data_IF_401192806637
#
_entry.id   IF_401192806637
#
_cell.length_a   1.000
_cell.length_b   1.000
_cell.length_c   1.000
_cell.angle_alpha   90.00
_cell.angle_beta   90.00
_cell.angle_gamma   90.00
#
_symmetry.space_group_name_H-M   'P 1'
#
loop_
_entity.id
_entity.type
_entity.pdbx_description
1 polymer ?
#
# COMPACT_ATOMS: atom_id res chain seq x y z
N UNK A 1 11.20 0.81 -9.56
CA UNK A 1 10.88 2.85 -10.08
C UNK A 1 10.10 3.59 -8.76
N UNK A 2 10.87 4.56 -8.12
CA UNK A 2 10.08 4.97 -7.53
C UNK A 2 9.06 6.41 -8.33
N UNK A 3 8.23 6.42 -8.65
CA UNK A 3 7.18 7.41 -8.85
C UNK A 3 6.81 8.32 -8.22
N UNK A 4 7.09 9.73 -8.26
CA UNK A 4 7.16 10.78 -7.26
C UNK A 4 6.29 11.12 -5.54
N UNK A 5 7.18 11.24 -4.92
CA UNK A 5 6.80 11.90 -3.74
C UNK A 5 6.31 13.29 -3.82
N UNK A 6 4.65 13.61 -3.41
CA UNK A 6 4.25 15.09 -3.88
C UNK A 6 3.84 15.41 -2.35
N UNK A 7 3.62 16.54 -2.58
CA UNK A 7 2.91 17.10 -0.83
C UNK A 7 2.43 18.72 -1.00
N UNK A 8 1.16 18.77 -0.79
CA UNK A 8 0.54 19.58 -0.99
C UNK A 8 -0.19 20.13 1.27
N UNK A 9 0.32 21.13 1.03
CA UNK A 9 0.19 22.09 2.60
C UNK A 9 -0.61 23.40 1.87
N UNK A 10 -1.68 22.83 2.75
CA UNK A 10 -2.67 24.49 3.03
C UNK A 10 -1.93 25.32 3.57
N UNK A 11 -1.46 26.33 2.52
CA UNK A 11 -1.02 28.00 3.43
C UNK A 11 -1.51 28.22 4.90
N UNK A 12 -2.68 28.14 5.14
CA UNK A 12 -3.05 28.68 6.43
C UNK A 12 -3.16 27.31 7.32
N UNK A 13 -3.17 26.26 7.51
CA UNK A 13 -2.66 25.44 8.09
C UNK A 13 -1.77 24.53 8.11
N UNK A 14 -2.14 23.05 8.93
CA UNK A 14 -1.13 22.06 8.64
C UNK A 14 -1.88 21.17 8.39
N UNK A 15 -2.89 21.00 7.75
CA UNK A 15 -3.27 20.09 6.91
C UNK A 15 -2.68 20.00 5.41
N UNK A 16 -2.44 19.04 5.14
CA UNK A 16 -1.34 18.01 4.49
C UNK A 16 -2.05 16.58 4.08
N UNK A 17 -1.51 17.12 2.16
CA UNK A 17 -1.49 15.79 1.42
C UNK A 17 -0.58 15.22 0.86
N UNK A 18 -0.86 13.73 0.90
CA UNK A 18 0.85 13.43 0.73
C UNK A 18 0.96 12.36 -0.04
N UNK A 19 1.54 12.00 -1.14
CA UNK A 19 1.37 10.62 -2.24
C UNK A 19 2.70 10.15 -1.84
N UNK A 20 2.52 8.84 -2.17
CA UNK A 20 3.79 7.79 -1.58
C UNK A 20 4.03 7.49 -2.90
N UNK A 21 5.46 6.89 -2.87
CA UNK A 21 5.99 5.80 -4.09
C UNK A 21 5.14 4.34 -3.95
N UNK A 22 4.90 3.40 -5.42
CA UNK A 22 4.33 2.86 -5.04
C UNK A 22 5.27 1.38 -5.00
N UNK A 23 4.56 0.39 -4.90
CA UNK A 23 5.71 -1.24 -4.48
C UNK A 23 5.30 -1.87 -5.49
N UNK A 24 6.38 -2.61 -5.84
CA UNK A 24 5.98 -3.82 -6.99
C UNK A 24 7.00 -4.96 -6.09
N UNK A 25 5.91 -6.51 -6.13
CA UNK A 25 6.26 -7.16 -5.71
C UNK A 25 5.88 -8.64 -6.76
N UNK A 26 6.93 -9.66 -6.44
CA UNK A 26 6.60 -11.07 -6.68
C UNK A 26 7.05 -12.23 -6.18
N UNK A 27 6.00 -13.10 -6.32
CA UNK A 27 5.61 -14.68 -5.70
C UNK A 27 5.88 -15.22 -7.08
N UNK A 28 5.64 -16.54 -6.03
CA UNK A 28 5.49 -17.79 -7.01
C UNK A 28 5.32 -19.29 -5.98
N UNK A 29 4.53 -19.88 -6.59
CA UNK A 29 4.81 -21.28 -6.36
C UNK A 29 5.92 -22.15 -6.54
N UNK A 30 6.54 -21.99 -7.38
CA UNK A 30 7.81 -22.50 -7.87
C UNK A 30 9.06 -23.08 -7.08
N UNK A 31 8.90 -23.83 -5.71
CA UNK A 31 10.16 -24.52 -5.42
C UNK A 31 11.66 -24.03 -5.96
N UNK A 32 11.86 -24.46 -6.93
CA UNK A 32 13.32 -24.48 -7.68
C UNK A 32 13.45 -22.93 -7.33
N UNK A 33 12.39 -21.64 -8.23
CA UNK A 33 12.38 -20.53 -8.57
C UNK A 33 12.72 -19.69 -6.85
N UNK A 34 12.27 -20.54 -5.86
CA UNK A 34 12.04 -19.69 -4.55
C UNK A 34 13.49 -20.20 -4.18
N UNK A 35 13.95 -21.54 -4.21
CA UNK A 35 15.33 -21.81 -3.62
C UNK A 35 16.56 -20.54 -4.16
N UNK A 36 16.18 -20.18 -5.52
CA UNK A 36 17.04 -19.35 -6.28
C UNK A 36 17.11 -17.57 -5.95
N UNK A 37 15.77 -17.52 -6.01
CA UNK A 37 15.24 -16.27 -5.31
C UNK A 37 14.26 -16.16 -4.44
N UNK A 38 14.56 -16.30 -2.86
CA UNK A 38 14.24 -16.57 -1.46
C UNK A 38 13.68 -14.91 -1.04
N UNK A 39 12.22 -14.91 -0.48
CA UNK A 39 11.80 -13.71 -0.07
C UNK A 39 13.07 -12.42 0.60
N UNK A 40 12.71 -11.55 -0.13
CA UNK A 40 13.32 -10.59 0.17
C UNK A 40 14.26 -10.02 -0.96
N UNK A 41 15.01 -11.69 -1.51
CA UNK A 41 15.57 -10.81 -3.00
C UNK A 41 14.83 -10.18 -3.61
N UNK A 42 15.97 -9.91 -5.35
CA UNK A 42 14.89 -9.17 -6.39
C UNK A 42 14.40 -10.11 -7.30
N UNK A 43 13.75 -10.23 -8.49
CA UNK A 43 13.56 -10.89 -9.36
C UNK A 43 12.56 -10.34 -10.51
N UNK A 44 12.52 -10.04 -12.09
CA UNK A 44 12.93 -9.02 -12.56
C UNK A 44 12.19 -7.73 -12.02
N UNK A 45 13.58 -7.05 -11.20
CA UNK A 45 13.54 -6.01 -10.20
C UNK A 45 12.69 -5.49 -9.56
N UNK A 46 11.28 -6.67 -9.32
CA UNK A 46 10.39 -6.54 -7.86
C UNK A 46 10.99 -7.26 -6.80
N UNK A 47 10.81 -7.38 -5.58
CA UNK A 47 10.94 -7.62 -4.25
C UNK A 47 9.98 -8.75 -4.52
N UNK A 48 11.14 -10.47 -3.93
CA UNK A 48 10.29 -11.28 -3.61
C UNK A 48 9.43 -11.18 -2.44
N UNK A 49 7.96 -11.41 -2.27
CA UNK A 49 7.85 -11.13 -0.82
C UNK A 49 5.78 -11.89 -1.22
N UNK A 50 5.34 -12.50 -0.35
CA UNK A 50 4.07 -13.32 -0.68
C UNK A 50 2.84 -11.92 -0.51
N UNK A 51 2.24 -12.30 -1.58
CA UNK A 51 1.32 -11.44 -1.29
C UNK A 51 0.13 -11.21 0.27
N UNK A 52 -0.18 -9.60 0.82
CA UNK A 52 -0.78 -9.59 1.17
C UNK A 52 -2.05 -8.69 1.09
N UNK A 53 -2.94 -8.52 2.22
CA UNK A 53 -3.92 -7.14 2.19
C UNK A 53 -3.28 -6.23 2.21
N UNK A 54 -4.13 -5.22 1.73
CA UNK A 54 -3.64 -3.61 2.11
C UNK A 54 -3.73 -3.29 3.53
N UNK A 55 -4.45 -3.60 4.26
CA UNK A 55 -4.47 -3.41 5.66
C UNK A 55 -3.21 -4.40 6.62
N UNK A 56 -2.85 -5.38 5.72
CA UNK A 56 -1.27 -5.72 6.22
C UNK A 56 -0.08 -5.07 5.45
N UNK A 57 -0.62 -4.64 4.51
CA UNK A 57 0.64 -3.95 3.74
C UNK A 57 0.68 -2.64 3.94
N UNK A 58 -0.10 -1.84 4.87
CA UNK A 58 0.03 -0.14 5.49
C UNK A 58 0.62 -0.69 6.78
N UNK A 59 0.78 -1.84 7.61
CA UNK A 59 0.93 -2.03 8.70
C UNK A 59 2.50 -2.82 8.55
N UNK A 60 2.93 -3.66 7.78
CA UNK A 60 4.47 -3.87 7.62
C UNK A 60 5.36 -3.28 6.57
N UNK A 61 3.90 -2.41 5.88
CA UNK A 61 5.37 -2.09 4.79
C UNK A 61 5.22 -0.83 4.49
N UNK A 62 4.05 0.37 4.64
CA UNK A 62 4.13 1.97 4.47
C UNK A 62 4.40 2.17 6.05
N UNK A 63 4.01 1.81 7.11
CA UNK A 63 4.53 2.53 8.25
C UNK A 63 5.77 2.26 8.71
N UNK A 64 6.12 1.17 8.60
CA UNK A 64 7.60 1.50 9.28
C UNK A 64 8.91 1.80 8.17
N UNK A 65 8.09 2.29 6.47
CA UNK A 65 9.33 2.68 5.70
C UNK A 65 8.91 4.49 5.63
N UNK A 66 7.55 4.83 5.91
CA UNK A 66 7.06 6.15 5.86
C UNK A 66 7.21 6.96 6.80
N UNK A 67 7.17 6.21 7.98
CA UNK A 67 6.64 6.52 9.36
C UNK A 67 7.37 6.01 10.70
N UNK A 68 8.08 4.96 10.17
CA UNK A 68 8.91 4.24 11.91
C UNK A 68 9.92 5.28 12.86
N UNK A 69 10.39 6.35 12.10
CA UNK A 69 11.08 7.11 12.48
C UNK A 69 10.58 8.76 13.50
N UNK A 70 9.18 8.31 13.51
CA UNK A 70 8.22 9.48 13.92
C UNK A 70 8.00 9.17 15.48
N UNK A 71 8.39 10.14 16.42
CA UNK A 71 8.07 10.38 18.11
C UNK A 71 6.84 10.05 18.07
N UNK A 72 6.39 9.19 19.10
CA UNK A 72 5.11 9.33 19.82
C UNK A 72 4.19 8.34 18.66
N UNK A 73 4.35 7.64 17.32
CA UNK A 73 3.67 7.20 16.92
C UNK A 73 2.77 5.75 17.27
N UNK A 74 1.70 5.93 16.95
CA UNK A 74 0.53 5.14 17.69
C UNK A 74 -0.58 4.83 16.77
N UNK A 75 -1.02 3.49 16.28
CA UNK A 75 -2.08 3.34 15.31
C UNK A 75 -2.99 3.32 16.35
N UNK A 76 -4.36 4.27 15.91
CA UNK A 76 -5.88 4.47 16.24
C UNK A 76 -6.46 3.58 15.22
N UNK A 77 -6.71 3.21 13.91
CA UNK A 77 -7.64 2.48 13.81
C UNK A 77 -6.82 2.20 12.02
N UNK A 78 -7.43 0.83 12.06
CA UNK A 78 -6.90 0.12 10.74
C UNK A 78 -8.02 -0.52 10.38
N UNK A 79 -8.62 -0.35 9.07
CA UNK A 79 -9.47 -0.90 8.32
C UNK A 79 -9.37 -1.20 7.07
N UNK A 80 -10.27 -2.51 6.92
CA UNK A 80 -10.94 -2.81 4.97
C UNK A 80 -11.76 -1.48 4.67
N UNK A 81 -11.32 -1.04 3.33
CA UNK A 81 -11.75 -0.16 2.39
C UNK A 81 -12.19 -0.85 0.66
N UNK A 82 -13.13 -2.10 1.06
CA UNK A 82 -13.44 -2.98 -0.01
C UNK A 82 -14.10 -1.95 -1.21
N UNK A 83 -14.57 -1.04 -0.75
CA UNK A 83 -14.81 -0.01 -2.24
C UNK A 83 -13.95 0.76 -2.91
N UNK A 84 -12.88 0.92 -2.43
CA UNK A 84 -11.59 1.64 -2.60
C UNK A 84 -11.35 1.07 -4.22
N UNK A 85 -10.72 -0.31 -3.84
CA UNK A 85 -10.41 -0.62 -5.60
C UNK A 85 -11.39 -0.29 -6.22
N UNK A 86 -12.53 -0.79 -6.47
CA UNK A 86 -13.34 -0.53 -7.58
C UNK A 86 -13.50 0.90 -8.18
N UNK A 87 -13.61 2.23 -7.00
CA UNK A 87 -13.60 3.68 -7.19
C UNK A 87 -12.18 3.89 -8.16
N UNK A 88 -11.07 2.94 -7.84
CA UNK A 88 -9.86 3.62 -8.65
C UNK A 88 -9.70 2.97 -9.40
N UNK A 89 -10.57 1.76 -10.37
CA UNK A 89 -10.78 0.77 -11.18
C UNK A 89 -9.50 -0.58 -11.09
N UNK A 90 -8.99 -0.28 -10.02
CA UNK A 90 -8.19 -1.57 -9.83
C UNK A 90 -8.87 -2.69 -9.47
N UNK A 91 -7.70 -3.90 -9.91
CA UNK A 91 -8.20 -5.26 -9.83
C UNK A 91 -8.75 -5.53 -11.17
N UNK A 92 -9.12 -5.27 -12.29
CA UNK A 92 -9.56 -5.62 -13.46
C UNK A 92 -9.32 -7.19 -13.86
N UNK A 93 -10.52 -7.83 -14.10
CA UNK A 93 -10.50 -8.72 -14.58
C UNK A 93 -9.35 -8.87 -15.98
N UNK A 94 -8.63 -10.18 -16.27
CA UNK A 94 -7.94 -9.96 -17.27
C UNK A 94 -8.27 -11.43 -17.82
N UNK A 95 -8.13 -12.08 -19.11
CA UNK A 95 -8.64 -13.48 -19.93
C UNK A 95 -7.39 -13.77 -19.48
N UNK A 96 -7.34 -14.96 -19.18
CA UNK A 96 -6.15 -15.79 -18.38
C UNK A 96 -5.36 -15.49 -17.44
N UNK A 97 -5.82 -15.01 -16.78
CA UNK A 97 -5.16 -14.18 -15.46
C UNK A 97 -6.15 -13.77 -13.70
N UNK A 98 -5.93 -14.58 -12.84
CA UNK A 98 -6.24 -14.22 -11.84
C UNK A 98 -6.44 -13.09 -11.45
N UNK A 99 -7.36 -11.87 -11.27
CA UNK A 99 -6.90 -10.88 -10.61
C UNK A 99 -7.51 -10.61 -9.46
N UNK A 100 -6.86 -9.84 -8.42
CA UNK A 100 -7.77 -9.14 -7.39
C UNK A 100 -6.98 -8.04 -7.13
N UNK A 101 -8.12 -7.17 -6.05
CA UNK A 101 -7.52 -6.05 -5.22
C UNK A 101 -8.13 -5.69 -3.84
N UNK A 102 -7.46 -5.52 -2.84
CA UNK A 102 -8.26 -4.94 -2.11
C UNK A 102 -7.48 -3.26 -1.41
N UNK A 103 -8.58 -2.69 -1.00
CA UNK A 103 -8.45 -1.48 -0.51
C UNK A 103 -8.72 -1.25 1.14
N UNK A 104 -7.66 -0.37 1.68
CA UNK A 104 -7.81 -0.38 3.58
C UNK A 104 -7.30 1.41 3.52
N UNK A 105 -7.55 1.67 5.04
CA UNK A 105 -7.19 2.66 5.57
C UNK A 105 -6.62 3.01 7.06
N UNK A 106 -5.38 3.18 7.43
CA UNK A 106 -5.00 3.43 8.32
C UNK A 106 -4.71 4.91 9.03
N UNK A 107 -5.63 4.98 10.27
CA UNK A 107 -5.11 6.03 11.19
C UNK A 107 -4.37 6.29 12.36
N UNK A 108 -3.07 7.24 11.86
CA UNK A 108 -2.24 7.31 13.02
C UNK A 108 -2.21 8.27 14.05
N UNK A 109 -1.39 8.32 14.79
CA UNK A 109 -1.03 9.48 15.63
C UNK A 109 -0.04 9.63 16.06
N UNK A 110 0.69 11.04 15.47
CA UNK A 110 2.20 11.42 16.05
C UNK A 110 2.41 12.30 16.48
N UNK A 111 3.74 12.94 17.25
CA UNK A 111 4.32 14.08 17.53
C UNK A 111 4.89 14.63 16.18
N UNK A 112 4.95 16.17 15.95
CA UNK A 112 5.28 16.82 14.44
C UNK A 112 5.61 18.03 15.36
N UNK A 113 7.11 18.97 15.37
CA UNK A 113 6.95 20.06 15.92
C UNK A 113 6.54 20.34 17.12
N UNK A 114 6.65 19.24 17.95
CA UNK A 114 6.25 19.28 19.13
C UNK A 114 4.38 19.81 19.47
N UNK A 115 3.68 19.31 17.97
CA UNK A 115 2.35 18.99 18.30
C UNK A 115 1.32 18.14 18.20
N UNK A 116 0.35 17.16 18.43
CA UNK A 116 0.67 16.27 18.02
C UNK A 116 -0.75 15.66 16.69
N UNK A 117 -0.17 15.17 15.79
CA UNK A 117 -0.93 15.10 14.68
C UNK A 117 -1.77 13.55 14.49
N UNK A 118 -2.54 13.53 13.64
CA UNK A 118 -3.49 12.54 13.26
C UNK A 118 -3.59 12.42 11.48
N UNK A 119 -3.08 11.40 11.29
CA UNK A 119 -2.73 11.22 9.73
C UNK A 119 -3.49 9.63 9.39
N UNK A 120 -4.32 9.94 8.47
CA UNK A 120 -5.20 8.30 7.91
C UNK A 120 -4.40 8.12 6.32
N UNK A 121 -4.02 7.10 5.99
CA UNK A 121 -3.25 6.28 5.62
C UNK A 121 -4.05 5.39 4.15
N UNK A 122 -4.26 5.81 3.13
CA UNK A 122 -4.81 5.03 2.46
C UNK A 122 -3.90 4.69 0.99
N UNK A 123 -4.37 2.85 0.84
CA UNK A 123 -3.71 2.13 -0.01
C UNK A 123 -4.39 1.00 -0.38
N UNK A 124 -3.66 0.65 -2.03
CA UNK A 124 -4.31 -0.70 -2.58
C UNK A 124 -3.42 -1.59 -2.67
N UNK A 125 -3.66 -2.79 -2.45
CA UNK A 125 -3.06 -4.02 -2.95
C UNK A 125 -3.96 -4.59 -3.97
N UNK A 126 -3.34 -4.86 -5.51
CA UNK A 126 -3.67 -5.39 -6.57
C UNK A 126 -2.40 -6.48 -6.89
N UNK A 127 -3.57 -7.61 -7.04
CA UNK A 127 -2.61 -9.30 -7.58
C UNK A 127 -3.21 -9.74 -8.88
N UNK A 128 -1.98 -9.80 -9.32
CA UNK A 128 -2.30 -10.47 -10.85
C UNK A 128 -1.57 -11.63 -10.83
N UNK A 129 -2.23 -13.07 -10.87
CA UNK A 129 -1.96 -14.36 -11.17
C UNK A 129 -1.74 -15.08 -12.22
N UNK A 130 -0.84 -15.56 -12.72
CA UNK A 130 -0.84 -16.14 -14.00
C UNK A 130 -0.18 -17.46 -13.92
N UNK A 131 -0.30 -18.52 -14.96
CA UNK A 131 0.16 -20.19 -14.58
C UNK A 131 1.18 -19.83 -15.75
N UNK A 132 2.43 -20.56 -15.70
CA UNK A 132 3.54 -21.08 -16.97
C UNK A 132 4.03 -22.14 -16.61
N UNK A 133 3.91 -22.36 -17.68
CA UNK A 133 4.10 -23.87 -18.46
C UNK A 133 5.96 -23.86 -18.08
N UNK A 134 6.46 -24.83 -17.11
CA UNK A 134 7.83 -25.13 -16.93
C UNK A 134 8.24 -26.51 -17.21
N UNK A 135 9.41 -26.81 -16.87
CA UNK A 135 10.07 -28.33 -16.81
C UNK A 135 9.59 -28.85 -16.08
N UNK A 136 9.08 -28.50 -15.17
CA UNK A 136 8.59 -29.44 -13.67
C UNK A 136 6.73 -29.43 -13.59
N UNK A 137 5.99 -29.15 -14.66
CA UNK A 137 4.73 -28.37 -14.86
C UNK A 137 4.06 -27.25 -14.75
N UNK A 138 3.15 -27.10 -14.25
CA UNK A 138 2.71 -26.01 -14.40
C UNK A 138 3.00 -25.20 -12.93
N UNK A 139 3.40 -23.67 -12.76
CA UNK A 139 3.13 -22.63 -11.89
C UNK A 139 2.99 -21.73 -11.58
N UNK A 140 2.12 -21.01 -10.62
CA UNK A 140 1.64 -19.80 -10.58
C UNK A 140 2.64 -18.65 -10.69
N UNK A 141 2.50 -17.93 -11.05
CA UNK A 141 3.19 -16.47 -10.74
C UNK A 141 2.72 -15.50 -10.10
N UNK A 142 2.61 -14.57 -8.74
CA UNK A 142 1.76 -13.51 -9.30
C UNK A 142 2.48 -12.52 -8.69
N UNK A 143 2.62 -11.04 -9.49
CA UNK A 143 3.16 -10.20 -9.66
C UNK A 143 1.68 -9.42 -8.64
N UNK A 144 2.09 -8.38 -7.79
CA UNK A 144 1.48 -8.07 -6.64
C UNK A 144 1.86 -6.56 -6.39
N UNK A 145 1.65 -5.49 -6.30
CA UNK A 145 1.34 -3.88 -6.07
C UNK A 145 0.47 -3.73 -4.80
N UNK A 146 1.34 -2.52 -4.82
CA UNK A 146 0.98 -1.58 -3.07
C UNK A 146 0.76 -0.31 -4.00
N UNK A 147 -0.49 -0.06 -4.61
CA UNK A 147 -0.31 1.20 -5.15
C UNK A 147 -1.81 2.36 -4.67
N UNK A 148 -1.88 3.23 -5.47
CA UNK A 148 -2.98 4.61 -5.15
C UNK A 148 -2.44 4.91 -3.38
N UNK A 149 -1.00 5.27 -3.14
CA UNK A 149 -0.61 5.12 -1.64
C UNK A 149 -1.17 6.50 -1.56
N UNK A 150 -1.54 7.37 -0.57
CA UNK A 150 -1.47 8.47 0.18
C UNK A 150 -2.18 9.04 1.46
N UNK A 151 -1.44 9.83 1.81
CA UNK A 151 -2.33 10.31 3.19
C UNK A 151 -3.12 11.74 3.36
N UNK A 152 -3.58 11.76 4.29
CA UNK A 152 -4.48 13.53 4.87
C UNK A 152 -3.72 13.69 6.23
N UNK A 153 -3.40 14.44 6.83
CA UNK A 153 -2.54 14.59 7.90
C UNK A 153 -3.53 16.24 8.08
N UNK A 154 -3.81 16.30 9.40
CA UNK A 154 -3.77 17.74 10.24
C UNK A 154 -3.75 17.62 11.85
N UNK A 155 -3.63 18.63 12.53
CA UNK A 155 -3.78 18.52 13.84
C UNK A 155 -4.76 17.91 14.29
N UNK A 156 -4.62 17.11 15.38
CA UNK A 156 -5.16 16.00 16.25
C UNK A 156 -6.83 16.50 16.41
N UNK A 157 -8.10 16.01 15.81
CA UNK A 157 -9.45 16.42 16.17
C UNK A 157 -10.01 16.99 14.98
N UNK A 158 -8.98 17.51 13.85
CA UNK A 158 -9.09 18.22 12.94
C UNK A 158 -9.16 17.38 11.64
N UNK A 159 -9.15 16.69 11.62
CA UNK A 159 -8.92 15.48 10.24
C UNK A 159 -10.19 14.97 9.92
N UNK A 160 -11.34 14.93 10.22
CA UNK A 160 -12.35 14.53 9.63
C UNK A 160 -12.66 15.70 8.87
N UNK A 161 -12.52 17.05 9.14
CA UNK A 161 -13.54 17.95 8.35
C UNK A 161 -12.51 17.92 7.13
N UNK A 162 -11.51 17.73 6.83
CA UNK A 162 -10.62 17.34 5.49
C UNK A 162 -11.65 15.74 4.42
N UNK A 163 -11.68 15.24 5.49
CA UNK A 163 -11.65 13.33 4.77
C UNK A 163 -13.03 13.35 3.92
N UNK A 164 -13.78 14.59 4.00
CA UNK A 164 -15.06 14.54 3.65
C UNK A 164 -15.06 14.64 2.04
N UNK A 165 -13.75 15.53 1.26
CA UNK A 165 -14.06 15.64 -0.06
C UNK A 165 -14.04 14.50 -0.72
N UNK A 166 -13.58 13.29 -0.10
CA UNK A 166 -13.28 12.10 -0.96
C UNK A 166 -13.90 11.10 -0.85
N UNK A 167 -15.87 11.15 0.01
CA UNK A 167 -16.53 10.08 0.57
C UNK A 167 -17.52 10.85 -0.17
N UNK A 168 -17.09 10.98 -1.45
CA UNK A 168 -19.10 10.86 -2.36
C UNK A 168 -18.19 9.95 -3.71
#
# INVERSE_FOLDING_TARGET
MVIAHSNRLNPNGREEFEVFPNHSFYWTDNKMQMNLFPPGNRYYGNVVKQPVTAQVALQEIILPEQRGGLQGLTILKNENVPELPAALGAGQQQAGVASGATGAKLRIRYISGGVPIEEEIYAVVETMTFPTQGMFGVSNNTLWYLDYIFSFKATAGNLEKNTKIFQT
#
